data_IF_577909480844
#
_entry.id   IF_577909480844
#
_cell.length_a   1.000
_cell.length_b   1.000
_cell.length_c   1.000
_cell.angle_alpha   90.00
_cell.angle_beta   90.00
_cell.angle_gamma   90.00
#
_symmetry.space_group_name_H-M   'P 1'
#
loop_
_entity.id
_entity.type
_entity.pdbx_description
1 polymer ?
#
# COMPACT_ATOMS: atom_id res chain seq x y z
N UNK A 1 8.10 36.55 49.94
CA UNK A 1 7.30 35.43 49.70
C UNK A 1 8.22 34.38 49.21
N UNK A 2 8.96 33.29 49.39
CA UNK A 2 9.94 32.62 49.10
C UNK A 2 8.72 31.36 47.87
N UNK A 3 8.77 31.46 46.98
CA UNK A 3 8.10 30.09 46.12
C UNK A 3 9.06 29.12 46.22
N UNK A 4 8.01 28.31 47.05
CA UNK A 4 8.60 26.48 46.95
C UNK A 4 7.60 26.04 45.70
N UNK A 5 8.80 25.78 45.02
CA UNK A 5 7.58 25.45 43.46
C UNK A 5 8.24 23.65 43.96
N UNK A 6 6.84 23.16 44.55
CA UNK A 6 6.76 21.77 45.20
C UNK A 6 7.19 20.62 43.54
N UNK A 7 8.04 19.72 43.70
CA UNK A 7 8.46 18.66 43.06
C UNK A 7 7.21 17.95 42.72
N UNK A 8 6.88 17.71 41.54
CA UNK A 8 5.94 17.14 40.73
C UNK A 8 6.18 15.97 40.26
N UNK A 9 7.47 15.79 40.32
CA UNK A 9 8.37 14.48 40.21
C UNK A 9 7.70 13.04 40.63
N UNK A 10 6.92 12.07 40.74
CA UNK A 10 6.60 10.61 40.85
C UNK A 10 7.93 10.14 41.70
N UNK A 11 7.36 9.43 42.64
CA UNK A 11 8.75 8.61 44.06
C UNK A 11 9.57 7.65 42.76
N UNK A 12 10.55 8.30 42.31
CA UNK A 12 12.05 7.31 41.54
C UNK A 12 12.42 7.58 40.47
N UNK A 13 11.74 8.93 40.60
CA UNK A 13 12.13 9.52 38.91
C UNK A 13 13.37 11.02 39.18
N UNK A 14 14.61 10.79 38.79
CA UNK A 14 15.68 11.63 39.23
C UNK A 14 15.13 12.79 38.06
N UNK A 15 15.50 14.45 38.70
CA UNK A 15 15.53 15.51 37.73
C UNK A 15 16.11 15.07 36.80
N UNK A 16 15.97 15.48 35.73
CA UNK A 16 16.39 15.23 34.55
C UNK A 16 18.10 16.73 34.74
N UNK A 17 18.91 16.69 33.87
CA UNK A 17 20.27 17.33 34.33
C UNK A 17 19.66 18.50 33.98
N UNK A 18 20.41 19.68 34.86
CA UNK A 18 19.78 20.85 34.10
C UNK A 18 20.48 21.40 32.64
N UNK A 19 19.88 21.80 32.14
CA UNK A 19 20.30 22.44 31.00
C UNK A 19 20.90 23.16 30.45
N UNK A 20 22.10 23.30 30.16
CA UNK A 20 23.32 24.09 29.99
C UNK A 20 22.53 25.00 28.72
N UNK A 21 21.82 26.20 29.16
CA UNK A 21 22.20 27.23 28.38
C UNK A 21 23.11 27.72 27.77
N UNK A 22 23.75 27.31 26.85
CA UNK A 22 24.63 27.92 25.92
C UNK A 22 25.13 29.48 26.10
N UNK A 23 25.97 29.49 27.13
CA UNK A 23 25.75 31.22 27.96
C UNK A 23 25.81 32.29 26.63
N UNK A 24 24.97 32.99 27.46
CA UNK A 24 24.73 34.32 26.44
C UNK A 24 26.85 34.68 27.05
N UNK A 25 27.36 34.29 26.00
CA UNK A 25 28.76 35.22 26.07
C UNK A 25 28.20 36.20 25.33
N UNK A 26 27.96 37.06 26.31
CA UNK A 26 28.48 38.44 25.44
C UNK A 26 29.49 39.31 25.14
N UNK A 27 29.47 39.48 23.82
CA UNK A 27 30.18 40.45 23.38
C UNK A 27 29.52 41.30 21.91
N UNK A 28 28.74 42.12 22.05
CA UNK A 28 28.47 43.15 21.14
C UNK A 28 30.12 44.13 20.95
N UNK A 29 30.62 43.23 19.62
CA UNK A 29 31.63 43.27 18.78
C UNK A 29 31.11 44.24 17.41
N UNK A 30 30.06 44.81 17.79
CA UNK A 30 30.01 46.05 16.79
C UNK A 30 30.78 46.89 16.18
N UNK A 31 32.14 46.31 15.26
CA UNK A 31 32.76 46.80 14.28
C UNK A 31 33.70 46.28 13.41
N UNK A 32 33.13 45.12 12.31
CA UNK A 32 33.70 44.99 11.06
C UNK A 32 32.74 44.23 10.10
N UNK A 33 32.42 45.45 9.47
CA UNK A 33 31.78 44.42 8.40
C UNK A 33 32.92 45.04 7.01
N UNK A 34 33.71 43.60 7.04
CA UNK A 34 34.60 43.55 5.72
C UNK A 34 33.73 42.77 4.51
N UNK A 35 32.92 43.68 3.63
CA UNK A 35 32.44 43.13 2.84
C UNK A 35 33.38 42.10 1.72
N UNK A 36 33.42 40.99 1.95
CA UNK A 36 34.08 39.79 1.09
C UNK A 36 33.03 38.92 0.66
N UNK A 37 32.59 38.99 -0.42
CA UNK A 37 31.56 38.12 -1.27
C UNK A 37 32.02 36.93 -0.74
N UNK A 38 31.78 36.42 -0.39
CA UNK A 38 32.26 34.78 0.09
C UNK A 38 31.38 33.85 -0.08
N UNK A 39 30.93 33.55 -1.77
CA UNK A 39 29.91 32.71 -2.11
C UNK A 39 30.22 31.22 -1.36
N UNK A 40 28.57 30.23 -1.15
CA UNK A 40 28.60 29.60 0.00
C UNK A 40 29.51 28.23 -0.90
N UNK A 41 29.88 27.73 0.19
CA UNK A 41 31.07 26.10 -0.33
C UNK A 41 29.90 25.48 -1.27
N UNK A 42 30.70 24.97 -2.32
CA UNK A 42 30.08 24.09 -3.02
C UNK A 42 29.32 23.01 -2.86
N UNK A 43 27.73 22.39 -3.23
CA UNK A 43 27.61 21.62 -2.59
C UNK A 43 27.78 20.17 -3.36
N UNK A 44 28.68 19.82 -2.54
CA UNK A 44 29.63 18.42 -2.76
C UNK A 44 28.20 16.93 -3.17
N UNK A 45 27.64 17.04 -4.42
CA UNK A 45 27.10 16.02 -4.99
C UNK A 45 27.60 14.76 -4.83
N UNK A 46 27.66 14.00 -4.00
CA UNK A 46 28.12 12.23 -3.36
C UNK A 46 27.22 11.67 -4.67
N UNK A 47 27.01 11.81 -6.04
CA UNK A 47 26.71 10.61 -7.00
C UNK A 47 27.59 10.82 -7.90
N UNK A 48 28.45 10.28 -7.58
CA UNK A 48 29.09 9.37 -9.00
C UNK A 48 29.13 7.77 -9.10
N UNK A 49 28.79 7.52 -9.89
CA UNK A 49 28.85 5.80 -10.07
C UNK A 49 30.24 5.41 -10.43
N UNK A 50 30.68 5.17 -9.54
CA UNK A 50 32.40 4.63 -9.59
C UNK A 50 32.19 3.12 -10.53
N UNK A 51 31.85 3.13 -11.63
CA UNK A 51 32.00 2.01 -12.55
C UNK A 51 33.18 1.20 -13.02
N UNK A 52 34.36 0.79 -12.50
CA UNK A 52 35.33 0.68 -12.92
C UNK A 52 35.37 -1.02 -12.98
N UNK A 53 34.88 -1.82 -13.70
CA UNK A 53 35.30 -2.81 -14.02
C UNK A 53 36.78 -3.13 -14.33
N UNK A 54 38.02 -3.75 -13.46
CA UNK A 54 39.17 -4.00 -14.38
C UNK A 54 39.87 -5.23 -12.70
N UNK A 55 40.57 -6.20 -13.60
CA UNK A 55 41.52 -6.45 -12.80
C UNK A 55 41.11 -7.35 -11.21
N UNK A 56 41.04 -8.77 -11.06
CA UNK A 56 41.83 -9.87 -11.51
C UNK A 56 41.50 -11.38 -10.54
N UNK A 57 41.19 -12.57 -10.96
CA UNK A 57 41.08 -13.41 -9.76
C UNK A 57 42.35 -14.35 -9.43
N UNK A 58 42.60 -13.94 -8.38
CA UNK A 58 43.84 -14.32 -7.44
C UNK A 58 43.03 -15.71 -6.21
N UNK A 59 42.83 -17.04 -6.49
CA UNK A 59 42.74 -17.78 -5.77
C UNK A 59 44.65 -18.27 -5.24
N UNK A 60 44.39 -18.12 -3.85
CA UNK A 60 44.21 -19.27 -3.19
C UNK A 60 43.69 -19.99 -1.21
N UNK A 61 43.11 -20.42 -1.36
CA UNK A 61 42.52 -21.42 -0.48
C UNK A 61 43.13 -20.58 1.38
N UNK A 62 42.00 -20.07 1.71
CA UNK A 62 42.72 -20.21 2.89
C UNK A 62 41.45 -20.46 4.12
N UNK A 63 40.99 -21.52 4.50
CA UNK A 63 39.86 -22.25 5.07
C UNK A 63 40.18 -21.44 6.43
N UNK A 64 39.52 -20.07 6.64
CA UNK A 64 39.48 -19.38 8.60
C UNK A 64 38.15 -18.44 8.60
N UNK A 65 37.14 -19.30 9.37
CA UNK A 65 36.00 -18.59 10.46
C UNK A 65 34.91 -18.03 9.49
N UNK A 66 33.98 -18.38 10.00
CA UNK A 66 32.41 -18.36 9.66
C UNK A 66 32.52 -16.12 9.58
N UNK A 67 32.91 -16.34 8.39
CA UNK A 67 32.71 -14.64 8.74
C UNK A 67 31.45 -13.68 8.80
N UNK A 68 31.13 -13.12 10.38
CA UNK A 68 29.87 -12.68 10.68
C UNK A 68 29.27 -11.95 9.70
N UNK A 69 29.77 -11.83 8.68
CA UNK A 69 29.53 -10.99 6.84
C UNK A 69 28.36 -11.88 6.36
N UNK A 70 27.63 -12.88 7.06
CA UNK A 70 26.65 -13.73 6.60
C UNK A 70 25.16 -12.94 7.62
N UNK A 71 24.94 -12.37 7.78
CA UNK A 71 24.10 -11.34 8.75
C UNK A 71 23.56 -10.77 7.05
N UNK A 72 22.89 -11.36 5.87
CA UNK A 72 22.11 -10.92 5.25
C UNK A 72 21.38 -9.87 5.94
N UNK A 73 20.90 -8.74 4.59
CA UNK A 73 19.82 -7.83 4.67
C UNK A 73 18.91 -7.85 5.58
N UNK A 74 18.54 -7.00 6.43
CA UNK A 74 17.22 -7.19 7.43
C UNK A 74 16.02 -6.58 6.85
N UNK A 75 14.96 -7.27 7.31
CA UNK A 75 13.87 -7.16 6.41
C UNK A 75 13.07 -6.54 7.51
N UNK A 76 12.31 -5.74 7.29
CA UNK A 76 11.53 -4.87 8.43
C UNK A 76 10.10 -4.52 7.66
N UNK A 77 9.26 -5.05 8.22
CA UNK A 77 7.78 -5.32 7.49
C UNK A 77 7.35 -4.01 8.06
N UNK A 78 6.63 -3.97 7.04
CA UNK A 78 6.19 -1.81 7.54
C UNK A 78 4.42 -1.82 8.11
N UNK A 79 4.24 -0.93 9.00
CA UNK A 79 3.55 -0.59 9.34
C UNK A 79 2.47 0.87 8.87
N UNK A 80 2.35 0.91 7.38
CA UNK A 80 1.42 2.07 6.71
C UNK A 80 1.29 3.35 7.81
N UNK A 81 0.84 2.88 9.07
CA UNK A 81 0.31 4.07 9.72
C UNK A 81 1.38 4.67 10.79
N UNK A 82 2.46 3.67 10.76
CA UNK A 82 3.28 4.54 11.71
C UNK A 82 4.89 4.67 11.16
N UNK A 83 5.45 4.07 10.28
CA UNK A 83 6.14 3.66 9.45
C UNK A 83 6.55 4.66 8.41
N UNK A 84 7.41 5.37 8.35
CA UNK A 84 7.75 6.69 7.25
C UNK A 84 9.34 6.48 7.37
N UNK A 85 10.24 6.75 6.17
CA UNK A 85 11.79 6.71 5.82
C UNK A 85 12.08 7.68 7.24
N UNK A 86 11.42 8.52 7.19
CA UNK A 86 12.26 9.18 8.47
C UNK A 86 12.12 8.82 10.20
N UNK A 87 11.14 8.14 10.36
CA UNK A 87 10.70 7.13 11.58
C UNK A 87 11.50 6.17 11.23
N UNK A 88 11.60 5.39 10.47
CA UNK A 88 12.72 3.90 9.90
C UNK A 88 14.26 4.47 10.15
N UNK A 89 14.22 5.64 9.07
CA UNK A 89 15.89 6.09 9.58
C UNK A 89 16.14 6.41 10.84
N UNK A 90 15.61 6.90 11.35
CA UNK A 90 15.82 7.26 13.21
C UNK A 90 16.03 6.08 13.65
N UNK A 91 14.60 4.87 13.98
CA UNK A 91 14.90 3.56 14.59
C UNK A 91 15.96 2.88 13.88
N UNK A 92 16.61 2.64 13.12
CA UNK A 92 17.81 2.18 12.69
C UNK A 92 18.64 2.32 12.58
N UNK A 93 18.62 3.91 12.96
CA UNK A 93 19.99 4.77 12.35
C UNK A 93 20.69 5.07 11.68
N UNK A 94 19.94 4.48 10.27
CA UNK A 94 20.79 4.57 9.00
C UNK A 94 20.02 5.56 8.80
N UNK A 95 21.38 6.44 7.90
CA UNK A 95 20.62 7.59 7.04
C UNK A 95 19.11 7.36 6.06
N UNK A 96 18.53 8.59 6.04
CA UNK A 96 17.23 8.50 4.77
C UNK A 96 17.13 8.14 3.72
N UNK A 97 18.78 8.82 3.03
CA UNK A 97 19.10 9.23 1.57
C UNK A 97 19.51 7.23 1.36
N UNK A 98 20.50 6.59 2.60
CA UNK A 98 20.93 5.36 2.32
C UNK A 98 20.21 4.36 2.12
N UNK A 99 19.10 4.73 3.04
CA UNK A 99 17.85 3.63 3.23
C UNK A 99 17.07 3.63 1.98
N UNK A 100 16.81 4.70 1.00
CA UNK A 100 15.85 4.90 0.02
C UNK A 100 16.92 3.94 -0.97
N UNK A 101 18.11 4.52 -0.99
CA UNK A 101 18.91 3.72 -2.10
C UNK A 101 19.19 2.69 -2.02
N UNK A 102 19.09 1.74 -0.98
CA UNK A 102 19.25 0.57 -0.36
C UNK A 102 17.82 -0.13 -1.12
N UNK A 103 16.75 0.07 -0.98
CA UNK A 103 15.70 0.11 -1.62
C UNK A 103 14.83 0.01 -3.12
N UNK A 104 16.07 1.16 -3.60
CA UNK A 104 15.29 1.77 -5.05
C UNK A 104 14.10 2.89 -4.83
N UNK A 105 14.32 3.29 -4.29
CA UNK A 105 13.12 4.46 -3.77
C UNK A 105 13.49 5.80 -3.76
N UNK A 106 12.86 6.22 -5.20
CA UNK A 106 13.10 7.38 -5.67
C UNK A 106 12.19 8.36 -4.81
N UNK A 107 11.20 8.28 -3.99
CA UNK A 107 10.28 9.48 -2.84
C UNK A 107 9.85 8.56 -2.06
N UNK A 108 9.57 8.83 -0.85
CA UNK A 108 9.08 8.95 -0.04
C UNK A 108 7.77 7.63 0.25
N UNK A 109 6.70 8.93 -0.98
CA UNK A 109 5.34 8.06 -0.82
C UNK A 109 5.42 6.73 -1.58
N UNK A 110 6.66 6.48 -2.28
CA UNK A 110 6.73 4.71 -2.62
C UNK A 110 6.60 3.59 -1.69
N UNK A 111 7.33 4.22 -0.32
CA UNK A 111 6.90 3.22 0.34
C UNK A 111 5.43 2.70 0.56
N UNK A 112 4.56 3.31 0.66
CA UNK A 112 2.71 2.81 0.65
C UNK A 112 2.59 1.84 -0.65
N UNK A 113 4.16 1.68 -1.59
CA UNK A 113 3.91 0.44 -2.44
C UNK A 113 4.29 -0.84 -2.28
N UNK A 114 4.80 -0.73 -1.66
CA UNK A 114 5.59 -2.29 -0.46
C UNK A 114 5.49 -2.23 0.79
N UNK A 115 5.25 -3.61 0.79
CA UNK A 115 5.18 -4.39 2.43
C UNK A 115 5.77 -4.42 3.28
N UNK A 116 7.50 -4.88 2.67
CA UNK A 116 8.54 -5.11 3.16
C UNK A 116 9.55 -4.24 2.70
N UNK A 117 10.76 -3.69 3.71
CA UNK A 117 12.04 -3.14 3.16
C UNK A 117 13.18 -3.19 3.69
N UNK A 118 14.13 -3.14 3.02
CA UNK A 118 15.50 -4.00 3.13
C UNK A 118 16.06 -2.73 4.06
N UNK A 119 16.84 -2.65 5.01
CA UNK A 119 17.64 -2.57 6.12
C UNK A 119 18.92 -2.53 6.11
N UNK A 120 19.66 -1.56 5.84
CA UNK A 120 21.19 -2.04 5.37
C UNK A 120 21.90 -2.08 6.28
N UNK A 121 23.05 -3.00 6.59
CA UNK A 121 23.60 -3.53 7.73
C UNK A 121 24.93 -1.76 7.52
N UNK A 122 24.60 -0.80 8.67
CA UNK A 122 25.19 0.02 9.11
C UNK A 122 26.02 -0.48 10.42
N UNK A 123 27.49 0.12 10.15
CA UNK A 123 28.44 -0.74 11.07
C UNK A 123 28.39 -1.08 12.12
N UNK A 124 27.66 -0.42 12.92
CA UNK A 124 27.37 -0.19 14.12
C UNK A 124 26.26 -1.17 14.87
N UNK A 125 25.50 -1.98 14.29
CA UNK A 125 24.54 -2.87 15.59
C UNK A 125 24.33 -3.71 14.12
N UNK A 126 24.38 -4.60 14.72
CA UNK A 126 23.72 -6.45 14.33
C UNK A 126 22.04 -6.24 14.49
N UNK A 127 21.34 -5.34 13.81
CA UNK A 127 19.96 -4.98 13.56
C UNK A 127 19.08 -6.10 13.75
N UNK A 128 18.47 -6.42 14.86
CA UNK A 128 16.92 -7.67 14.62
C UNK A 128 16.16 -6.29 13.96
N UNK A 129 15.17 -7.02 13.66
CA UNK A 129 14.23 -6.45 13.16
C UNK A 129 13.08 -6.18 13.91
N UNK A 130 12.09 -4.88 14.20
CA UNK A 130 12.01 -4.10 14.92
C UNK A 130 10.19 -5.00 14.81
N UNK A 131 10.20 -5.20 13.24
CA UNK A 131 9.07 -5.80 12.84
C UNK A 131 9.38 -6.86 12.17
N UNK A 132 9.33 -8.38 12.73
CA UNK A 132 9.55 -9.31 12.02
C UNK A 132 8.47 -9.82 11.46
N UNK A 133 7.17 -9.38 11.71
CA UNK A 133 6.17 -10.29 11.54
C UNK A 133 5.26 -9.26 10.41
N UNK A 134 4.25 -9.35 9.48
CA UNK A 134 3.27 -8.79 8.87
C UNK A 134 2.69 -7.91 10.07
N UNK A 135 2.18 -6.40 9.86
CA UNK A 135 1.38 -6.09 11.10
C UNK A 135 0.35 -6.60 10.47
N UNK A 136 -0.42 -6.25 8.99
CA UNK A 136 -1.88 -6.59 8.38
C UNK A 136 -1.82 -8.28 8.93
N UNK A 137 -2.82 -8.89 9.05
CA UNK A 137 -2.95 -10.33 9.02
C UNK A 137 -2.48 -10.74 7.87
N UNK A 138 -2.07 -12.30 7.53
CA UNK A 138 -1.40 -12.61 6.47
C UNK A 138 -3.17 -12.84 5.62
N UNK A 139 -4.04 -13.51 6.09
CA UNK A 139 -4.90 -13.19 5.38
C UNK A 139 -6.11 -12.29 4.47
N UNK A 140 -5.32 -10.96 5.44
CA UNK A 140 -5.90 -9.53 4.86
C UNK A 140 -5.07 -8.91 3.98
N UNK A 141 -4.15 -9.83 3.64
CA UNK A 141 -2.64 -9.04 2.81
C UNK A 141 -3.17 -9.81 1.20
N UNK A 142 -2.98 -10.89 1.48
CA UNK A 142 -3.65 -12.20 0.85
C UNK A 142 -5.06 -11.64 -0.07
N UNK A 143 -6.01 -11.22 0.77
CA UNK A 143 -7.53 -10.87 0.29
C UNK A 143 -7.10 -9.61 -0.67
N UNK A 144 -6.21 -8.30 -0.15
CA UNK A 144 -6.05 -6.95 -1.17
C UNK A 144 -5.56 -7.45 -2.07
N UNK A 145 -4.39 -8.30 -2.12
CA UNK A 145 -3.42 -8.81 -3.27
C UNK A 145 -4.43 -9.86 -4.34
N UNK A 146 -5.72 -10.57 -3.79
CA UNK A 146 -6.16 -11.28 -4.83
C UNK A 146 -7.22 -10.45 -5.42
N UNK A 147 -7.83 -9.41 -4.66
CA UNK A 147 -9.27 -8.44 -5.42
C UNK A 147 -8.33 -7.56 -6.63
N UNK A 148 -7.16 -6.83 -6.14
CA UNK A 148 -6.21 -6.27 -7.35
C UNK A 148 -5.91 -7.26 -8.29
N UNK A 149 -5.38 -7.98 -8.14
CA UNK A 149 -5.32 -9.06 -9.14
C UNK A 149 -6.57 -9.32 -10.24
N UNK A 150 -7.50 -9.56 -9.31
CA UNK A 150 -8.62 -9.85 -9.94
C UNK A 150 -8.93 -8.62 -11.04
N UNK A 151 -9.11 -7.48 -10.32
CA UNK A 151 -9.31 -6.48 -11.17
C UNK A 151 -8.65 -6.03 -11.90
N UNK A 152 -7.53 -6.58 -11.76
CA UNK A 152 -6.03 -6.13 -13.45
C UNK A 152 -6.24 -7.36 -14.17
N UNK A 153 -6.93 -8.85 -13.44
CA UNK A 153 -6.98 -9.85 -14.89
C UNK A 153 -8.07 -9.08 -15.70
N UNK A 154 -9.32 -9.22 -14.77
CA UNK A 154 -10.72 -9.25 -15.60
C UNK A 154 -10.54 -7.66 -15.96
N UNK A 155 -9.90 -6.79 -16.37
CA UNK A 155 -9.96 -5.27 -16.38
C UNK A 155 -11.21 -5.12 -15.95
N UNK A 156 -11.76 -4.96 -14.66
CA UNK A 156 -13.08 -4.43 -13.80
C UNK A 156 -12.59 -3.58 -12.78
N UNK A 157 -13.27 -2.74 -12.91
CA UNK A 157 -13.16 -1.53 -12.07
C UNK A 157 -13.67 -1.71 -10.55
N UNK A 158 -14.51 -2.39 -10.70
CA UNK A 158 -15.92 -2.45 -9.12
C UNK A 158 -15.11 -3.69 -8.53
N UNK A 159 -15.15 -2.89 -6.93
CA UNK A 159 -14.17 -3.64 -5.87
C UNK A 159 -15.65 -5.02 -5.55
N UNK A 160 -16.55 -4.39 -5.67
CA UNK A 160 -17.90 -5.78 -5.30
C UNK A 160 -17.69 -6.98 -5.79
N UNK A 161 -17.83 -6.40 -7.16
CA UNK A 161 -17.39 -7.34 -8.02
C UNK A 161 -16.66 -8.28 -8.03
N UNK A 162 -15.39 -7.81 -8.15
CA UNK A 162 -14.21 -8.45 -7.43
C UNK A 162 -14.42 -9.19 -6.03
N UNK A 163 -14.84 -8.84 -5.03
CA UNK A 163 -15.32 -9.59 -4.00
C UNK A 163 -16.16 -10.71 -4.11
N UNK A 164 -17.52 -10.59 -5.13
CA UNK A 164 -17.96 -11.38 -5.38
C UNK A 164 -17.62 -13.03 -5.75
N UNK A 165 -16.82 -12.46 -6.90
CA UNK A 165 -16.12 -13.92 -7.77
C UNK A 165 -14.85 -14.63 -6.76
N UNK A 166 -14.40 -13.96 -6.14
CA UNK A 166 -13.65 -14.13 -5.05
C UNK A 166 -14.21 -15.20 -3.90
N UNK A 167 -14.93 -14.22 -3.07
CA UNK A 167 -15.79 -15.09 -2.69
C UNK A 167 -16.43 -16.42 -3.16
N UNK A 168 -17.02 -16.70 -3.87
CA UNK A 168 -17.91 -17.39 -4.75
C UNK A 168 -16.83 -18.80 -4.96
N UNK A 169 -15.53 -18.41 -5.21
CA UNK A 169 -14.76 -19.12 -5.67
C UNK A 169 -13.40 -19.68 -4.47
N UNK A 170 -14.01 -18.77 -3.73
CA UNK A 170 -12.60 -19.36 -2.11
C UNK A 170 -13.44 -20.65 -1.64
N UNK A 171 -11.73 -21.66 -1.42
CA UNK A 171 -12.55 -22.48 -0.72
C UNK A 171 -12.74 -22.69 0.57
N UNK A 172 -13.62 -23.13 0.79
CA UNK A 172 -13.83 -23.57 2.12
C UNK A 172 -13.10 -24.89 2.65
N UNK A 173 -11.96 -25.03 2.67
CA UNK A 173 -11.26 -26.13 3.73
C UNK A 173 -12.10 -26.35 4.97
N UNK A 174 -12.21 -27.98 5.14
CA UNK A 174 -12.90 -28.00 6.59
C UNK A 174 -12.01 -27.54 7.55
N UNK A 175 -10.54 -27.69 7.03
CA UNK A 175 -9.13 -27.74 7.79
C UNK A 175 -9.24 -25.79 8.23
N UNK A 176 -9.52 -24.73 7.31
CA UNK A 176 -9.26 -23.83 7.24
C UNK A 176 -9.56 -23.02 8.01
N UNK A 177 -8.60 -23.09 9.10
CA UNK A 177 -8.49 -21.78 10.26
C UNK A 177 -8.57 -20.47 10.11
N UNK A 178 -9.76 -19.49 9.47
CA UNK A 178 -9.49 -18.71 9.68
C UNK A 178 -8.96 -17.69 8.29
N UNK A 179 -8.87 -18.56 7.13
CA UNK A 179 -8.17 -18.02 5.93
C UNK A 179 -9.02 -18.33 4.49
N UNK A 180 -9.38 -16.93 4.24
CA UNK A 180 -10.03 -17.43 2.89
C UNK A 180 -8.98 -16.89 1.95
N UNK A 181 -8.67 -18.61 1.45
CA UNK A 181 -7.90 -19.01 0.11
C UNK A 181 -8.39 -18.36 -0.83
N UNK A 182 -8.69 -17.48 -1.37
CA UNK A 182 -9.03 -16.94 -2.66
C UNK A 182 -8.60 -17.93 -3.80
N UNK A 183 -9.13 -18.05 -4.71
CA UNK A 183 -8.65 -19.02 -6.42
C UNK A 183 -8.89 -17.90 -7.15
N UNK A 184 -7.71 -17.55 -7.68
CA UNK A 184 -7.89 -16.26 -8.51
C UNK A 184 -7.83 -16.95 -9.42
N UNK A 185 -7.57 -17.79 -9.84
CA UNK A 185 -7.61 -18.43 -11.08
C UNK A 185 -9.12 -19.23 -11.28
N UNK A 186 -10.01 -19.78 -10.67
CA UNK A 186 -11.01 -20.22 -10.92
C UNK A 186 -11.93 -18.71 -10.38
N UNK A 187 -12.05 -18.07 -9.92
CA UNK A 187 -12.51 -16.55 -9.99
C UNK A 187 -12.12 -15.94 -11.64
N UNK A 188 -11.12 -16.13 -12.14
CA UNK A 188 -11.46 -15.56 -13.37
C UNK A 188 -11.67 -16.02 -14.83
N UNK A 189 -11.76 -17.77 -14.54
CA UNK A 189 -12.74 -18.31 -14.96
C UNK A 189 -14.00 -18.63 -14.86
N UNK A 190 -14.65 -18.08 -13.94
CA UNK A 190 -16.21 -17.99 -13.42
C UNK A 190 -16.39 -16.72 -14.13
N UNK A 191 -15.34 -15.67 -13.89
CA UNK A 191 -16.14 -14.59 -14.55
C UNK A 191 -15.97 -14.68 -16.65
N UNK A 192 -14.68 -15.08 -16.76
CA UNK A 192 -14.83 -15.25 -18.41
C UNK A 192 -15.42 -16.28 -18.80
N UNK A 193 -16.25 -17.47 -18.55
CA UNK A 193 -17.24 -18.12 -18.65
C UNK A 193 -18.64 -17.80 -18.45
N UNK A 194 -19.09 -16.70 -17.73
CA UNK A 194 -20.49 -15.60 -17.44
C UNK A 194 -19.79 -14.66 -18.40
N UNK A 195 -19.12 -14.27 -18.97
CA UNK A 195 -18.95 -13.18 -20.43
C UNK A 195 -18.88 -13.78 -21.09
N UNK A 196 -18.60 -14.98 -21.68
CA UNK A 196 -18.96 -16.26 -22.54
C UNK A 196 -20.33 -16.29 -22.95
N UNK A 197 -20.86 -16.94 -21.75
CA UNK A 197 -22.61 -16.77 -21.47
C UNK A 197 -23.15 -15.37 -22.10
N UNK A 198 -23.12 -14.34 -21.94
CA UNK A 198 -23.35 -13.29 -21.75
C UNK A 198 -23.38 -12.68 -23.59
N UNK A 199 -21.99 -13.06 -23.92
CA UNK A 199 -22.04 -12.95 -25.69
C UNK A 199 -23.14 -13.96 -26.58
N UNK A 200 -23.34 -15.55 -26.04
CA UNK A 200 -24.58 -15.99 -26.89
C UNK A 200 -25.61 -15.76 -26.10
N UNK A 201 -26.28 -15.23 -24.63
CA UNK A 201 -27.42 -14.93 -24.48
C UNK A 201 -27.63 -13.03 -24.14
N UNK A 202 -27.94 -12.64 -25.49
CA UNK A 202 -27.85 -11.26 -25.62
C UNK A 202 -29.20 -11.01 -25.30
N UNK A 203 -29.49 -10.42 -23.80
CA UNK A 203 -30.20 -9.79 -22.81
C UNK A 203 -31.21 -9.10 -23.92
N UNK A 204 -30.84 -7.70 -24.65
CA UNK A 204 -31.15 -6.81 -25.86
C UNK A 204 -32.24 -8.19 -26.95
N UNK A 205 -31.80 -8.96 -27.22
CA UNK A 205 -32.43 -9.79 -27.70
C UNK A 205 -33.54 -10.45 -27.21
N UNK A 206 -33.73 -10.80 -25.88
CA UNK A 206 -35.23 -11.32 -24.88
C UNK A 206 -35.83 -9.88 -24.65
N UNK A 207 -34.84 -9.15 -24.60
CA UNK A 207 -35.89 -7.60 -24.30
C UNK A 207 -37.17 -7.33 -25.26
N UNK A 208 -36.13 -6.96 -26.71
CA UNK A 208 -36.89 -7.16 -27.66
C UNK A 208 -37.89 -7.65 -28.45
N UNK A 209 -38.11 -9.20 -27.76
CA UNK A 209 -38.19 -10.04 -27.99
C UNK A 209 -39.75 -10.09 -27.55
N UNK A 210 -39.42 -9.98 -25.98
CA UNK A 210 -40.56 -9.49 -24.86
C UNK A 210 -41.33 -8.29 -25.22
N UNK A 211 -40.77 -7.42 -25.75
CA UNK A 211 -41.49 -6.05 -25.90
C UNK A 211 -42.70 -6.13 -27.32
N UNK A 212 -42.25 -6.68 -28.33
CA UNK A 212 -42.63 -7.22 -29.36
C UNK A 212 -44.08 -8.23 -29.33
N UNK A 213 -43.89 -9.65 -28.12
CA UNK A 213 -44.79 -9.87 -27.94
C UNK A 213 -45.86 -9.06 -27.09
N UNK A 214 -45.07 -7.87 -26.10
CA UNK A 214 -46.03 -7.38 -25.28
C UNK A 214 -46.77 -6.30 -26.71
N UNK A 215 -46.25 -5.58 -27.79
CA UNK A 215 -46.93 -4.42 -28.70
C UNK A 215 -47.84 -5.43 -29.25
N UNK A 216 -47.74 -7.10 -29.87
CA UNK A 216 -48.95 -7.85 -30.45
C UNK A 216 -50.06 -7.96 -29.43
N UNK A 217 -50.14 -7.99 -28.06
CA UNK A 217 -50.96 -8.19 -27.40
C UNK A 217 -51.58 -6.84 -27.21
N UNK A 218 -50.81 -5.84 -27.09
CA UNK A 218 -51.91 -4.44 -27.47
C UNK A 218 -52.56 -4.29 -28.41
N UNK A 219 -51.86 -4.73 -29.91
CA UNK A 219 -52.95 -4.40 -31.25
C UNK A 219 -53.60 -5.31 -31.08
N UNK A 220 -54.09 -6.34 -30.39
CA UNK A 220 -55.31 -7.05 -30.58
C UNK A 220 -56.57 -6.79 -29.59
N UNK A 221 -55.85 -5.72 -28.34
CA UNK A 221 -57.00 -5.60 -27.38
C UNK A 221 -57.61 -3.95 -27.75
N UNK A 222 -57.27 -3.55 -29.15
CA UNK A 222 -57.33 -2.33 -29.29
C UNK A 222 -58.58 -2.21 -30.42
N UNK A 223 -58.92 -3.33 -31.01
CA UNK A 223 -59.91 -3.70 -31.74
C UNK A 223 -61.63 -3.74 -31.86
N UNK A 224 -61.71 -3.99 -30.29
CA UNK A 224 -63.08 -4.31 -29.61
C UNK A 224 -63.44 -3.13 -29.28
N UNK A 225 -63.04 -2.08 -29.23
CA UNK A 225 -64.11 -0.48 -28.83
C UNK A 225 -64.52 0.25 -29.79
N UNK A 226 -65.14 -0.35 -31.05
CA UNK A 226 -66.02 0.49 -31.94
C UNK A 226 -67.27 -0.72 -32.30
N UNK A 227 -67.92 -0.85 -31.03
CA UNK A 227 -69.44 -1.31 -30.98
C UNK A 227 -70.23 -0.15 -29.94
N UNK A 228 -70.26 0.89 -30.74
CA UNK A 228 -72.16 0.79 -31.74
C UNK A 228 -72.50 1.26 -29.45
N UNK A 229 -72.77 2.72 -29.32
CA UNK A 229 -73.48 2.76 -28.27
C UNK A 229 -75.33 3.10 -28.95
N UNK A 230 -75.83 1.59 -29.50
CA UNK A 230 -77.31 1.64 -29.81
C UNK A 230 -78.03 1.66 -28.19
N UNK A 231 -78.31 3.05 -27.82
CA UNK A 231 -79.03 3.26 -27.38
C UNK A 231 -80.53 3.61 -27.59
N UNK A 232 -81.19 2.04 -28.44
CA UNK A 232 -82.11 2.25 -29.06
C UNK A 232 -83.12 1.95 -28.06
N UNK A 233 -83.93 3.04 -27.43
CA UNK A 233 -85.41 3.21 -26.60
C UNK A 233 -86.46 2.90 -27.76
N UNK A 234 -87.22 2.07 -27.43
CA UNK A 234 -88.24 1.97 -27.82
C UNK A 234 -89.52 1.03 -26.85
N UNK A 235 -89.99 1.79 -25.84
CA UNK A 235 -91.48 1.80 -26.24
C UNK A 235 -92.28 0.94 -27.21
N UNK A 236 -92.63 0.21 -26.68
CA UNK A 236 -94.10 -0.85 -26.78
C UNK A 236 -94.69 -1.13 -25.68
#
# INVERSE_FOLDING_TARGET
MASATSDLLPPGLKAPPPYRRFGAGASTSADAQPSTDEAPPPYSTNNAPNNNATSSPSSPSSPSFPSEKDAGPVLHYLDHDRDSIASLSLRYNVPAAQLRQANRLAADHLLQARRVIQIPSSANTALTSLSPQPVESEAEGRRKAAIRRFMVACKVSDYDLAVLYLEQTAWRGEDAELGYDYDLRAAVEAFQADEQWERSHPVEAAKQKADARRKKAHKNSGTDGRVGGFFSRRRS
#
